data_IF_479359853021
#
_entry.id   IF_479359853021
#
_cell.length_a   1.000
_cell.length_b   1.000
_cell.length_c   1.000
_cell.angle_alpha   90.00
_cell.angle_beta   90.00
_cell.angle_gamma   90.00
#
_symmetry.space_group_name_H-M   'P 1'
#
loop_
_entity.id
_entity.type
_entity.pdbx_description
1 polymer ?
#
# COMPACT_ATOMS: atom_id res chain seq x y z
N UNK A 1 10.64 6.95 5.39
CA UNK A 1 11.58 5.42 6.39
C UNK A 1 11.25 4.84 5.79
N UNK A 2 11.66 3.44 4.87
CA UNK A 2 11.03 2.34 4.73
C UNK A 2 11.40 1.24 5.78
N UNK A 3 10.18 0.71 6.14
CA UNK A 3 10.27 0.04 7.20
C UNK A 3 11.21 -1.21 6.78
N UNK A 4 12.50 -1.41 7.80
CA UNK A 4 13.29 -2.57 7.83
C UNK A 4 12.97 -3.55 8.89
N UNK A 5 12.68 -4.73 8.21
CA UNK A 5 12.00 -5.40 9.86
C UNK A 5 13.87 -5.90 10.26
N UNK A 6 14.07 -6.15 11.22
CA UNK A 6 14.87 -6.53 12.20
C UNK A 6 15.25 -8.05 12.82
N UNK A 7 16.29 -8.90 12.80
CA UNK A 7 16.00 -9.64 14.20
C UNK A 7 15.60 -9.57 15.46
N UNK A 8 14.84 -10.43 15.83
CA UNK A 8 13.93 -10.21 17.27
C UNK A 8 15.65 -9.94 18.12
N UNK A 9 16.19 -10.67 18.27
CA UNK A 9 17.33 -11.02 18.87
C UNK A 9 18.19 -9.57 19.22
N UNK A 10 18.14 -9.00 20.69
CA UNK A 10 18.55 -6.98 20.61
C UNK A 10 20.30 -7.48 20.42
N UNK A 11 21.21 -8.47 20.48
CA UNK A 11 22.44 -8.23 19.85
C UNK A 11 22.56 -8.75 18.56
N UNK A 12 21.45 -8.88 17.58
CA UNK A 12 21.18 -9.24 16.24
C UNK A 12 20.49 -7.93 15.77
N UNK A 13 21.84 -7.83 14.78
CA UNK A 13 21.29 -6.06 13.59
C UNK A 13 20.61 -6.71 12.34
N UNK A 14 20.82 -7.82 11.93
CA UNK A 14 20.38 -8.14 10.67
C UNK A 14 18.90 -7.80 9.79
N UNK A 15 19.11 -7.65 9.23
CA UNK A 15 17.56 -7.06 8.41
C UNK A 15 17.26 -8.09 7.83
N UNK A 16 15.81 -8.58 8.30
CA UNK A 16 14.53 -9.31 7.99
C UNK A 16 14.24 -8.88 6.07
N UNK A 17 14.78 -10.21 5.11
CA UNK A 17 13.87 -9.84 3.65
C UNK A 17 12.40 -9.98 3.29
N UNK A 18 12.30 -9.51 2.71
CA UNK A 18 11.14 -9.79 2.31
C UNK A 18 10.80 -11.96 1.84
N UNK A 19 11.76 -12.15 1.68
CA UNK A 19 11.69 -13.44 0.88
C UNK A 19 12.02 -14.19 2.54
N UNK A 20 12.56 -13.91 3.13
CA UNK A 20 12.55 -14.57 4.87
C UNK A 20 11.03 -14.89 5.25
N UNK A 21 10.45 -13.10 5.08
CA UNK A 21 8.96 -12.77 5.65
C UNK A 21 8.09 -14.05 4.97
N UNK A 22 8.23 -13.91 3.42
CA UNK A 22 7.01 -14.85 3.19
C UNK A 22 7.42 -16.19 3.13
N UNK A 23 8.42 -16.74 4.00
CA UNK A 23 8.64 -18.06 4.31
C UNK A 23 8.23 -18.32 5.66
N UNK A 24 8.20 -17.85 6.59
CA UNK A 24 8.24 -17.69 7.87
C UNK A 24 6.74 -17.73 8.47
N UNK A 25 6.13 -16.40 7.58
CA UNK A 25 4.34 -16.11 8.39
C UNK A 25 3.38 -16.71 7.37
N UNK A 26 2.11 -16.93 7.98
CA UNK A 26 1.10 -16.80 7.73
C UNK A 26 0.62 -16.51 6.46
N UNK A 27 -0.23 -16.55 5.55
CA UNK A 27 -0.84 -16.06 4.54
C UNK A 27 -1.48 -15.00 4.65
N UNK A 28 -2.57 -14.96 5.72
CA UNK A 28 -3.06 -13.59 6.54
C UNK A 28 -1.35 -12.57 7.13
N UNK A 29 -1.05 -13.06 7.48
CA UNK A 29 0.24 -12.43 8.67
C UNK A 29 0.96 -11.51 7.06
N UNK A 30 1.01 -12.72 6.22
CA UNK A 30 1.85 -11.90 4.56
C UNK A 30 0.97 -10.41 3.89
N UNK A 31 -0.37 -10.84 4.01
CA UNK A 31 -1.23 -9.89 3.42
C UNK A 31 -0.93 -8.57 4.66
N UNK A 32 -1.37 -8.65 5.42
CA UNK A 32 -0.86 -7.54 6.38
C UNK A 32 0.86 -6.93 6.70
N UNK A 33 1.66 -7.71 6.12
CA UNK A 33 2.65 -6.96 5.57
C UNK A 33 2.90 -6.56 4.56
N UNK A 34 2.35 -6.75 3.45
CA UNK A 34 2.59 -6.37 2.18
C UNK A 34 1.71 -5.04 2.28
N UNK A 35 0.67 -4.96 2.72
CA UNK A 35 -0.01 -3.78 3.14
C UNK A 35 0.90 -2.58 3.70
N UNK A 36 1.60 -2.80 4.86
CA UNK A 36 2.44 -2.21 5.52
C UNK A 36 3.48 -1.55 4.62
N UNK A 37 3.93 -1.95 4.35
CA UNK A 37 5.11 -2.44 3.05
C UNK A 37 4.22 -0.93 1.92
N UNK A 38 3.49 -1.39 1.24
CA UNK A 38 2.93 -0.27 0.79
C UNK A 38 2.68 0.90 0.91
N UNK A 39 1.62 1.26 2.22
CA UNK A 39 1.90 2.42 3.17
C UNK A 39 2.56 3.21 3.26
N UNK A 40 4.07 2.79 4.19
CA UNK A 40 4.88 3.08 4.88
C UNK A 40 6.23 3.54 3.47
N UNK A 41 5.65 2.76 1.98
CA UNK A 41 6.45 3.52 0.82
C UNK A 41 5.69 4.60 0.29
N UNK A 42 4.42 5.10 0.55
CA UNK A 42 3.57 5.64 -0.37
C UNK A 42 3.94 7.17 0.84
N UNK A 43 3.67 6.87 2.29
CA UNK A 43 4.08 8.11 3.74
C UNK A 43 5.33 8.31 3.08
N UNK A 44 6.02 7.74 2.98
CA UNK A 44 7.65 7.97 2.49
C UNK A 44 8.47 8.88 1.72
N UNK A 45 7.35 8.70 0.35
CA UNK A 45 7.32 9.41 -0.75
C UNK A 45 6.74 10.66 -1.33
N UNK A 46 7.37 11.79 -1.70
CA UNK A 46 7.13 13.40 -1.75
C UNK A 46 6.36 13.27 -2.57
N UNK A 47 6.56 12.45 -4.22
CA UNK A 47 5.92 12.51 -5.23
C UNK A 47 4.89 11.62 -4.91
N UNK A 48 4.04 10.28 -4.04
CA UNK A 48 3.19 9.59 -4.33
C UNK A 48 1.98 10.47 -3.26
N UNK A 49 1.37 10.26 -3.21
CA UNK A 49 -0.20 10.38 -1.98
C UNK A 49 -1.25 9.43 -2.07
N UNK A 50 -1.79 9.23 -1.00
CA UNK A 50 -2.85 8.73 -1.15
C UNK A 50 -4.19 9.28 -1.55
N UNK A 51 -5.18 8.58 -2.33
CA UNK A 51 -6.00 9.29 -2.95
C UNK A 51 -6.77 9.17 -1.75
N UNK A 52 -7.55 10.64 -1.34
CA UNK A 52 -8.68 10.96 -0.01
C UNK A 52 -10.11 10.33 -0.47
N UNK A 53 -10.08 9.42 -1.52
CA UNK A 53 -12.10 8.37 -1.24
C UNK A 53 -11.88 7.65 -0.38
N UNK A 54 -12.70 7.99 0.60
CA UNK A 54 -13.56 7.19 1.23
C UNK A 54 -13.26 5.84 1.68
N UNK A 55 -12.45 4.80 1.53
CA UNK A 55 -11.70 3.62 1.59
C UNK A 55 -10.80 2.93 0.57
N UNK A 56 -10.49 3.31 -0.20
CA UNK A 56 -9.92 2.95 -1.32
C UNK A 56 -8.11 3.09 -1.26
N UNK A 57 -7.59 1.71 -0.93
CA UNK A 57 -5.84 1.52 -0.74
C UNK A 57 -5.16 2.03 -2.46
N UNK A 58 -5.67 3.08 -2.77
CA UNK A 58 -5.40 3.51 -4.73
C UNK A 58 -4.35 4.82 -3.83
N UNK A 59 -2.65 4.66 -4.43
CA UNK A 59 -1.63 5.63 -4.41
C UNK A 59 -1.44 6.02 -6.03
N UNK A 60 -1.57 7.69 -5.83
CA UNK A 60 -1.12 8.50 -7.29
C UNK A 60 0.01 8.58 -6.75
N UNK A 61 0.88 8.70 -8.01
CA UNK A 61 2.45 9.81 -8.44
C UNK A 61 2.30 10.83 -9.05
N UNK A 62 2.81 12.16 -8.78
CA UNK A 62 2.71 13.58 -8.82
C UNK A 62 4.39 13.92 -9.64
N UNK A 63 3.66 14.84 -10.57
CA UNK A 63 5.09 15.42 -10.78
C UNK A 63 5.45 16.48 -9.72
N UNK A 64 6.36 16.53 -9.19
CA UNK A 64 6.88 18.27 -8.87
C UNK A 64 6.40 19.19 -9.27
N UNK A 65 5.53 19.99 -9.07
CA UNK A 65 5.02 21.34 -10.18
C UNK A 65 4.11 21.37 -10.81
N UNK A 66 3.05 20.43 -10.11
CA UNK A 66 1.59 19.97 -10.32
C UNK A 66 1.02 20.60 -9.28
N UNK A 67 0.47 21.63 -9.18
CA UNK A 67 -1.04 21.95 -8.54
C UNK A 67 -1.78 20.71 -8.60
N UNK A 68 -1.98 20.25 -7.12
CA UNK A 68 -2.59 19.12 -6.95
C UNK A 68 -4.55 19.32 -7.49
N UNK A 69 -4.45 18.63 -8.55
CA UNK A 69 -5.94 18.26 -9.11
C UNK A 69 -6.47 16.78 -8.16
N UNK A 70 -7.58 17.19 -7.49
CA UNK A 70 -8.43 15.63 -6.86
C UNK A 70 -9.34 15.15 -8.38
N UNK A 71 -8.05 14.02 -8.29
CA UNK A 71 -8.59 12.86 -9.39
C UNK A 71 -8.56 11.76 -8.86
N UNK A 72 -9.92 11.89 -7.62
CA UNK A 72 -10.19 10.42 -7.64
C UNK A 72 -11.42 10.39 -8.20
N UNK A 73 -11.64 9.26 -9.35
CA UNK A 73 -12.83 9.05 -9.91
C UNK A 73 -13.98 7.99 -9.57
N UNK A 74 -14.69 9.05 -9.16
CA UNK A 74 -16.34 8.46 -8.56
C UNK A 74 -17.10 7.59 -9.82
N UNK A 75 -16.40 6.15 -9.80
CA UNK A 75 -16.88 5.20 -11.01
C UNK A 75 -16.81 4.02 -9.86
N UNK A 76 -17.85 3.79 -8.77
CA UNK A 76 -18.73 2.56 -8.34
C UNK A 76 -20.05 2.80 -8.48
N UNK A 77 -20.32 2.83 -9.89
CA UNK A 77 -21.35 2.11 -10.77
C UNK A 77 -21.44 1.40 -11.52
N UNK A 78 -20.81 -0.03 -10.73
CA UNK A 78 -20.82 -1.34 -11.42
C UNK A 78 -22.71 -1.17 -11.27
N UNK A 79 -23.16 -0.95 -12.24
CA UNK A 79 -25.09 -1.25 -12.81
C UNK A 79 -25.18 -2.99 -12.90
N UNK A 80 -25.72 -3.19 -11.71
CA UNK A 80 -26.06 -4.71 -12.01
C UNK A 80 -28.21 -4.37 -12.33
N UNK A 81 -28.23 -4.29 -13.97
CA UNK A 81 -29.08 -5.12 -14.52
C UNK A 81 -28.97 -5.68 -15.57
N UNK A 82 -28.45 -6.95 -15.43
CA UNK A 82 -28.75 -7.99 -16.07
C UNK A 82 -30.69 -7.56 -16.24
N UNK A 83 -31.17 -6.99 -17.19
CA UNK A 83 -32.04 -7.57 -17.79
C UNK A 83 -32.02 -8.77 -18.58
N UNK A 84 -32.71 -9.75 -18.28
CA UNK A 84 -32.86 -11.28 -19.07
C UNK A 84 -34.67 -11.33 -18.91
N UNK A 85 -34.79 -11.07 -20.08
CA UNK A 85 -36.29 -10.99 -20.47
C UNK A 85 -37.68 -11.16 -19.70
#
# INVERSE_FOLDING_TARGET
MVSIYLCPDPSCHAAVGHDMINSLVSNESKEKYSRYLLRTFVESNHKIKWCPALGYENAIDFEVGSESYNVCAEDAHSDQVDLEE
#
